data_IF_321637270444
#
_entry.id   IF_321637270444
#
_cell.length_a   1.000
_cell.length_b   1.000
_cell.length_c   1.000
_cell.angle_alpha   90.00
_cell.angle_beta   90.00
_cell.angle_gamma   90.00
#
_symmetry.space_group_name_H-M   'P 1'
#
loop_
_entity.id
_entity.type
_entity.pdbx_description
1 polymer ?
#
# COMPACT_ATOMS: atom_id res chain seq x y z
N UNK A 1 -22.67 8.90 -2.75
CA UNK A 1 -21.82 9.05 -3.77
C UNK A 1 -20.64 8.05 -3.93
N UNK A 2 -19.90 7.65 -2.90
CA UNK A 2 -18.47 7.37 -3.34
C UNK A 2 -18.68 5.81 -3.03
N UNK A 3 -19.25 5.35 -2.64
CA UNK A 3 -20.03 4.21 -2.40
C UNK A 3 -20.78 3.54 -3.63
N UNK A 4 -21.67 4.33 -3.79
CA UNK A 4 -22.22 4.12 -5.45
C UNK A 4 -21.05 4.15 -6.61
N UNK A 5 -19.79 4.86 -6.43
CA UNK A 5 -19.03 4.43 -7.47
C UNK A 5 -18.00 3.35 -7.05
N UNK A 6 -18.10 3.30 -5.74
CA UNK A 6 -17.22 2.04 -5.79
C UNK A 6 -17.96 0.64 -6.12
N UNK A 7 -19.39 0.65 -6.29
CA UNK A 7 -20.38 -0.26 -6.17
C UNK A 7 -20.21 -0.49 -7.54
N UNK A 8 -20.50 0.76 -8.51
CA UNK A 8 -20.38 1.26 -10.05
C UNK A 8 -18.79 0.71 -11.05
N UNK A 9 -17.83 0.62 -10.02
CA UNK A 9 -16.95 0.13 -10.82
C UNK A 9 -16.54 -0.85 -10.45
N UNK A 10 -17.07 -1.90 -9.49
CA UNK A 10 -16.92 -3.82 -9.38
C UNK A 10 -18.17 -4.16 -10.70
N UNK A 11 -19.00 -3.39 -11.32
CA UNK A 11 -19.98 -3.78 -11.84
C UNK A 11 -20.10 -3.53 -13.74
N UNK A 12 -19.19 -2.47 -13.56
CA UNK A 12 -18.95 -1.57 -15.40
C UNK A 12 -17.90 -1.37 -15.55
N UNK A 13 -16.66 -1.49 -14.45
CA UNK A 13 -14.96 -1.16 -14.18
C UNK A 13 -15.25 0.15 -14.27
N UNK A 14 -14.04 0.55 -14.52
CA UNK A 14 -13.57 2.03 -14.68
C UNK A 14 -13.89 2.79 -15.74
N UNK A 15 -13.56 2.01 -17.01
CA UNK A 15 -14.25 2.80 -18.38
C UNK A 15 -15.26 2.79 -18.51
N UNK A 16 -16.12 1.76 -17.59
CA UNK A 16 -17.74 2.03 -18.06
C UNK A 16 -18.62 3.17 -16.84
N UNK A 17 -17.42 3.97 -16.04
CA UNK A 17 -17.88 4.73 -15.12
C UNK A 17 -18.22 5.49 -15.59
N UNK A 18 -19.41 6.86 -15.78
CA UNK A 18 -19.44 7.58 -16.25
C UNK A 18 -20.38 8.70 -14.93
N UNK A 19 -20.38 10.00 -14.87
CA UNK A 19 -20.81 10.87 -14.21
C UNK A 19 -22.48 10.90 -13.98
N UNK A 20 -23.08 10.46 -15.27
CA UNK A 20 -24.57 10.49 -15.06
C UNK A 20 -24.87 8.88 -14.16
N UNK A 21 -24.41 7.48 -14.89
CA UNK A 21 -24.43 6.43 -14.25
C UNK A 21 -24.22 6.73 -12.60
N UNK A 22 -23.58 7.37 -11.98
CA UNK A 22 -23.13 7.83 -11.29
C UNK A 22 -23.96 8.41 -10.14
N UNK A 23 -24.84 9.45 -10.74
CA UNK A 23 -25.38 10.33 -10.36
C UNK A 23 -26.43 10.22 -10.05
N UNK A 24 -27.41 8.76 -10.98
CA UNK A 24 -28.25 7.62 -10.58
C UNK A 24 -28.33 7.00 -10.15
N UNK A 25 -26.83 5.97 -9.72
CA UNK A 25 -27.01 5.21 -8.64
C UNK A 25 -26.98 5.83 -7.21
N UNK A 26 -26.39 6.94 -7.16
CA UNK A 26 -25.85 7.70 -5.78
C UNK A 26 -27.60 8.32 -5.89
N UNK A 27 -28.60 8.01 -6.55
CA UNK A 27 -29.52 8.99 -6.45
C UNK A 27 -29.73 10.46 -6.11
N UNK A 28 -28.67 11.25 -6.59
CA UNK A 28 -28.40 12.77 -6.72
C UNK A 28 -28.67 13.34 -8.02
N UNK A 29 -28.98 14.56 -7.97
CA UNK A 29 -28.98 15.15 -9.55
C UNK A 29 -27.33 15.23 -9.79
N UNK A 30 -27.47 15.02 -10.98
CA UNK A 30 -26.33 15.61 -12.05
C UNK A 30 -25.06 16.90 -11.81
N UNK A 31 -26.43 17.72 -11.37
CA UNK A 31 -25.85 19.19 -10.57
C UNK A 31 -24.96 19.09 -9.55
N UNK A 32 -25.01 18.05 -8.54
CA UNK A 32 -24.35 17.75 -7.79
C UNK A 32 -23.29 16.84 -7.56
N UNK A 33 -23.38 16.48 -8.57
CA UNK A 33 -21.86 15.66 -8.71
C UNK A 33 -20.78 16.30 -9.29
N UNK A 34 -21.10 17.10 -10.23
CA UNK A 34 -20.05 18.12 -10.86
C UNK A 34 -19.68 19.23 -9.78
N UNK A 35 -20.56 19.57 -8.64
CA UNK A 35 -20.26 20.75 -7.34
C UNK A 35 -19.02 19.76 -6.77
N UNK A 36 -19.26 18.47 -6.87
CA UNK A 36 -18.12 17.93 -5.97
C UNK A 36 -16.93 17.65 -6.45
N UNK A 37 -17.02 16.99 -7.76
CA UNK A 37 -16.08 16.18 -8.44
C UNK A 37 -16.33 16.63 -9.85
N UNK A 38 -15.11 17.53 -11.19
CA UNK A 38 -15.58 17.96 -12.22
C UNK A 38 -15.03 17.09 -13.20
N UNK A 39 -14.97 15.87 -12.46
CA UNK A 39 -14.96 14.70 -13.75
C UNK A 39 -14.76 13.13 -13.07
N UNK A 40 -15.15 12.06 -14.02
CA UNK A 40 -14.95 11.20 -13.41
C UNK A 40 -13.58 10.38 -12.78
N UNK A 41 -12.41 11.03 -13.30
CA UNK A 41 -11.08 11.22 -12.28
C UNK A 41 -11.19 11.23 -10.78
N UNK A 42 -11.54 12.67 -10.81
CA UNK A 42 -11.85 13.02 -10.04
C UNK A 42 -12.63 12.32 -8.64
N UNK A 43 -13.65 11.78 -8.93
CA UNK A 43 -14.17 10.77 -8.66
C UNK A 43 -13.66 9.71 -7.87
N UNK A 44 -13.19 8.88 -8.79
CA UNK A 44 -12.24 7.66 -8.67
C UNK A 44 -11.31 7.83 -7.69
N UNK A 45 -10.09 9.32 -7.71
CA UNK A 45 -9.42 9.80 -6.32
C UNK A 45 -9.75 9.96 -5.52
N UNK A 46 -11.04 10.47 -5.42
CA UNK A 46 -11.43 10.53 -4.32
C UNK A 46 -11.70 9.21 -3.46
N UNK A 47 -12.06 8.44 -3.80
CA UNK A 47 -12.89 6.56 -3.80
C UNK A 47 -11.36 5.87 -3.08
N UNK A 48 -10.39 6.30 -4.44
CA UNK A 48 -9.07 5.70 -3.71
C UNK A 48 -8.34 6.51 -2.51
N UNK A 49 -8.56 7.76 -2.31
CA UNK A 49 -8.36 8.08 -1.05
C UNK A 49 -8.40 8.20 -0.05
N UNK A 50 -10.06 8.05 0.09
CA UNK A 50 -10.67 7.35 1.49
C UNK A 50 -10.65 5.71 1.39
N UNK A 51 -10.22 4.90 0.91
CA UNK A 51 -9.98 3.69 0.72
C UNK A 51 -8.57 3.16 1.39
N UNK A 52 -7.72 4.49 0.77
CA UNK A 52 -6.08 4.21 1.36
C UNK A 52 -6.38 4.65 3.06
N UNK A 53 -6.62 5.69 3.21
CA UNK A 53 -7.27 6.25 4.15
C UNK A 53 -7.35 5.56 5.18
N UNK A 54 -8.52 4.67 4.97
CA UNK A 54 -8.86 3.35 5.89
C UNK A 54 -7.84 2.29 5.75
N UNK A 55 -7.19 1.97 5.10
CA UNK A 55 -6.45 0.98 5.41
C UNK A 55 -4.91 1.16 6.13
N UNK A 56 -4.62 2.75 6.10
CA UNK A 56 -3.65 3.10 6.90
C UNK A 56 -4.12 3.52 8.26
N UNK A 57 -5.64 3.90 8.44
CA UNK A 57 -5.83 3.74 9.61
C UNK A 57 -6.21 2.23 10.43
N UNK A 58 -6.31 0.90 9.61
CA UNK A 58 -6.27 0.02 10.12
C UNK A 58 -5.34 -0.49 10.79
N UNK A 59 -3.97 -0.41 9.71
CA UNK A 59 -2.84 -0.72 9.87
C UNK A 59 -2.13 0.23 11.35
N UNK A 60 -2.52 1.67 11.31
CA UNK A 60 -2.63 1.99 12.63
C UNK A 60 -2.77 1.19 13.66
N UNK A 61 -4.07 0.86 13.71
CA UNK A 61 -5.28 0.27 14.60
C UNK A 61 -4.12 -0.87 15.34
N UNK A 62 -3.90 -1.80 14.14
CA UNK A 62 -3.23 -3.09 14.45
C UNK A 62 -2.37 -3.16 14.96
N UNK A 63 -1.03 -1.94 14.84
CA UNK A 63 -0.40 -1.63 15.13
C UNK A 63 0.00 -0.98 16.39
N UNK A 64 -1.19 -0.86 17.20
CA UNK A 64 -1.13 -0.33 18.59
C UNK A 64 -1.50 -1.35 19.17
N UNK A 65 -2.44 -2.65 19.04
CA UNK A 65 -2.13 -3.81 19.73
C UNK A 65 -1.24 -4.92 20.22
N UNK A 66 -1.25 -4.82 21.35
CA UNK A 66 -0.51 -5.50 21.90
C UNK A 66 0.42 -6.66 21.65
N UNK A 67 -0.24 -7.23 20.27
CA UNK A 67 -0.39 -8.84 20.00
C UNK A 67 0.87 -8.82 19.27
N UNK A 68 1.58 -7.82 18.55
CA UNK A 68 2.88 -7.66 17.99
C UNK A 68 3.94 -7.99 18.64
N UNK A 69 4.28 -9.10 18.26
CA UNK A 69 5.72 -10.09 18.79
C UNK A 69 6.82 -9.80 18.41
N UNK A 70 7.14 -9.49 16.99
CA UNK A 70 8.01 -9.64 16.25
C UNK A 70 8.13 -8.66 14.80
N UNK A 71 8.76 -8.00 14.62
CA UNK A 71 8.46 -7.18 13.15
C UNK A 71 8.11 -7.62 12.27
N UNK A 72 8.17 -8.47 11.86
CA UNK A 72 7.52 -9.86 11.08
C UNK A 72 5.66 -9.74 10.68
N UNK A 73 5.20 -9.58 11.87
CA UNK A 73 3.77 -9.34 12.60
C UNK A 73 3.33 -8.44 12.04
N UNK A 74 3.80 -7.63 11.56
CA UNK A 74 3.25 -6.00 11.14
C UNK A 74 3.42 -6.34 9.67
N UNK A 75 4.28 -6.84 9.14
CA UNK A 75 4.46 -7.06 7.39
C UNK A 75 3.30 -7.90 7.12
N UNK A 76 3.21 -9.32 7.74
CA UNK A 76 1.87 -9.91 7.90
C UNK A 76 0.90 -9.50 8.16
N UNK A 77 0.88 -8.37 8.99
CA UNK A 77 -0.64 -7.61 8.88
C UNK A 77 -0.88 -6.90 8.25
N UNK A 78 -0.17 -5.85 7.42
CA UNK A 78 -0.25 -5.05 6.35
C UNK A 78 -0.71 -5.94 4.88
N UNK A 79 -0.01 -7.32 4.83
CA UNK A 79 -0.40 -8.04 3.81
C UNK A 79 -1.74 -8.71 4.03
N UNK A 80 -2.12 -8.95 4.96
CA UNK A 80 -3.37 -9.40 5.47
C UNK A 80 -4.49 -8.43 5.33
N UNK A 81 -4.55 -7.23 5.47
CA UNK A 81 -5.13 -6.29 5.41
C UNK A 81 -5.47 -5.98 4.01
N UNK A 82 -4.47 -5.69 3.00
CA UNK A 82 -4.23 -5.46 1.71
C UNK A 82 -5.08 -6.45 0.79
N UNK A 83 -4.79 -8.07 1.45
CA UNK A 83 -6.14 -9.33 0.59
C UNK A 83 -7.06 -9.37 1.27
N UNK A 84 -7.74 -8.69 2.63
CA UNK A 84 -8.66 -8.62 3.05
C UNK A 84 -9.60 -7.72 2.22
N UNK A 85 -8.91 -6.18 1.77
CA UNK A 85 -9.16 -5.09 1.20
C UNK A 85 -9.69 -5.97 -0.37
N UNK A 86 -8.95 -6.66 -1.21
CA UNK A 86 -9.58 -7.43 -2.44
C UNK A 86 -10.20 -8.21 -2.36
N UNK A 87 -10.73 -8.44 -1.15
CA UNK A 87 -12.05 -9.53 -0.91
C UNK A 87 -13.37 -8.71 -0.71
N UNK A 88 -12.98 -7.89 0.30
CA UNK A 88 -14.48 -7.41 1.07
C UNK A 88 -14.50 -5.51 0.46
N UNK A 89 -13.82 -4.81 0.24
CA UNK A 89 -13.75 -3.30 -0.15
C UNK A 89 -14.19 -3.37 -1.89
N UNK A 90 -15.09 -2.97 -1.94
CA UNK A 90 -16.04 -2.61 -3.23
C UNK A 90 -15.36 -1.58 -3.94
N UNK A 91 -14.90 -1.98 -5.46
CA UNK A 91 -13.84 -1.11 -6.44
C UNK A 91 -12.91 -1.14 -6.30
N UNK A 92 -12.25 -1.77 -5.32
CA UNK A 92 -11.16 -2.22 -4.52
C UNK A 92 -9.76 -2.65 -6.01
N UNK A 93 -10.56 -4.14 -6.56
CA UNK A 93 -10.27 -4.95 -7.06
C UNK A 93 -10.03 -4.24 -8.37
N UNK A 94 -10.47 -3.44 -9.18
CA UNK A 94 -10.38 -2.76 -10.16
C UNK A 94 -9.58 -1.49 -9.95
N UNK A 95 -9.50 -0.60 -8.73
CA UNK A 95 -8.81 0.37 -9.12
C UNK A 95 -7.49 0.49 -8.07
N UNK A 96 -7.53 -0.34 -7.64
CA UNK A 96 -6.41 -0.80 -6.57
C UNK A 96 -6.15 0.67 -5.60
N UNK A 97 -4.64 1.00 -5.04
CA UNK A 97 -4.60 2.06 -4.37
C UNK A 97 -4.14 3.08 -6.03
N UNK A 98 -4.81 3.47 -7.03
CA UNK A 98 -4.75 4.47 -7.55
C UNK A 98 -4.03 4.34 -8.96
N UNK A 99 -3.80 3.13 -9.30
CA UNK A 99 -2.87 2.19 -10.67
C UNK A 99 -3.29 3.02 -11.71
N UNK A 100 -4.44 3.04 -12.15
CA UNK A 100 -5.67 3.44 -13.01
C UNK A 100 -5.70 4.97 -13.09
N UNK A 101 -5.69 5.92 -11.90
CA UNK A 101 -5.82 7.10 -12.21
C UNK A 101 -4.67 8.24 -11.45
N UNK A 102 -3.95 8.22 -10.91
CA UNK A 102 -3.08 8.71 -9.57
C UNK A 102 -2.13 7.66 -9.16
N UNK A 103 -1.04 7.45 -9.56
CA UNK A 103 0.08 6.90 -8.39
C UNK A 103 0.64 7.43 -7.33
N UNK A 104 -0.03 9.30 -7.34
CA UNK A 104 0.76 9.84 -6.51
C UNK A 104 -0.47 10.63 -5.69
N UNK A 105 -1.11 9.89 -4.64
CA UNK A 105 -2.91 10.28 -4.19
C UNK A 105 -2.29 11.04 -3.26
N UNK A 106 -1.38 10.72 -1.97
CA UNK A 106 -1.02 10.96 -0.78
C UNK A 106 -0.02 12.02 -0.57
N UNK A 107 0.81 12.06 -1.70
CA UNK A 107 1.86 12.39 -1.73
C UNK A 107 2.66 12.99 -2.87
N UNK A 108 2.92 13.88 -3.17
CA UNK A 108 2.97 14.62 -4.75
C UNK A 108 4.48 14.23 -5.36
N UNK A 109 5.44 13.49 -4.08
CA UNK A 109 6.99 12.88 -4.64
C UNK A 109 6.85 11.58 -4.33
N UNK A 110 5.82 10.96 -3.79
CA UNK A 110 6.11 9.49 -3.46
C UNK A 110 5.07 9.10 -4.37
N UNK A 111 5.07 7.94 -4.75
CA UNK A 111 4.26 6.79 -5.01
C UNK A 111 2.95 6.21 -3.92
N UNK A 112 2.01 5.68 -4.10
CA UNK A 112 0.94 5.07 -3.20
C UNK A 112 1.96 4.01 -2.18
N UNK A 113 2.79 3.23 -2.85
CA UNK A 113 3.49 2.14 -2.10
C UNK A 113 4.13 2.42 -1.10
N UNK A 114 5.39 3.95 -1.71
CA UNK A 114 6.34 4.47 -1.06
C UNK A 114 5.38 5.10 0.13
N UNK A 115 4.71 5.28 -0.06
CA UNK A 115 3.70 5.84 1.27
C UNK A 115 3.39 4.74 2.48
N UNK A 116 2.66 4.19 2.03
CA UNK A 116 2.63 2.72 2.59
C UNK A 116 4.13 2.28 3.41
N UNK A 117 5.09 2.01 2.63
CA UNK A 117 6.21 1.66 2.90
C UNK A 117 6.90 2.80 3.84
N UNK A 118 6.89 4.10 3.97
CA UNK A 118 7.41 5.19 5.22
C UNK A 118 6.49 4.51 6.18
N UNK A 119 5.17 4.45 6.17
CA UNK A 119 4.12 4.15 7.68
C UNK A 119 4.15 2.95 7.92
N UNK A 120 4.86 1.92 7.56
CA UNK A 120 5.30 0.49 7.88
C UNK A 120 6.75 0.68 8.77
N UNK A 121 7.26 1.41 8.05
CA UNK A 121 9.27 1.84 8.62
C UNK A 121 9.04 2.92 9.83
N UNK A 122 8.01 3.45 9.58
CA UNK A 122 7.79 4.42 10.97
C UNK A 122 7.28 3.13 12.06
N UNK A 123 6.62 2.93 12.07
CA UNK A 123 6.17 2.02 13.18
C UNK A 123 6.90 0.62 13.32
N UNK A 124 7.63 0.61 12.68
CA UNK A 124 8.90 -1.05 12.79
C UNK A 124 9.85 -0.20 13.82
N UNK A 125 10.14 1.08 13.05
CA UNK A 125 11.11 1.82 14.23
C UNK A 125 10.86 2.12 15.73
N UNK A 126 9.65 2.88 15.31
CA UNK A 126 9.14 2.79 17.04
C UNK A 126 8.78 2.21 17.71
N UNK A 127 8.42 0.69 17.56
CA UNK A 127 7.85 0.08 18.16
C UNK A 127 9.24 -1.37 18.59
N UNK A 128 9.85 -1.91 17.40
CA UNK A 128 10.83 -2.37 17.37
C UNK A 128 12.38 -2.16 17.56
N UNK A 129 12.62 -0.91 17.53
CA UNK A 129 13.77 -0.36 17.95
C UNK A 129 14.62 -0.29 16.51
N UNK A 130 14.67 -0.65 15.04
CA UNK A 130 14.94 -0.89 14.26
C UNK A 130 15.73 1.03 13.83
N UNK A 131 16.95 0.69 13.30
CA UNK A 131 17.83 1.97 13.91
C UNK A 131 18.10 2.46 12.27
N UNK A 132 18.49 1.63 11.46
CA UNK A 132 19.14 1.69 9.78
C UNK A 132 17.63 2.37 8.84
N UNK A 133 17.08 3.44 9.65
CA UNK A 133 15.61 4.00 8.97
C UNK A 133 15.75 4.11 7.28
N UNK A 134 17.11 4.73 6.86
CA UNK A 134 17.30 5.00 5.42
C UNK A 134 16.83 3.82 4.52
N UNK A 135 18.15 2.29 5.10
CA UNK A 135 17.90 1.18 4.79
C UNK A 135 16.53 0.02 4.87
N UNK A 136 15.77 0.30 5.72
CA UNK A 136 14.66 -0.01 5.80
C UNK A 136 13.55 0.25 5.24
N UNK A 137 13.36 1.41 4.78
CA UNK A 137 12.61 2.17 3.55
C UNK A 137 12.81 1.53 2.82
N UNK A 138 13.84 1.68 1.86
CA UNK A 138 14.12 0.94 1.12
C UNK A 138 14.06 -0.09 0.73
N UNK A 139 13.88 -1.19 1.81
CA UNK A 139 13.95 -3.16 1.33
C UNK A 139 12.09 -2.77 1.86
N UNK A 140 11.37 -2.23 2.81
CA UNK A 140 10.06 -2.34 2.92
C UNK A 140 9.55 -1.35 1.44
N UNK A 141 9.80 -0.31 0.62
CA UNK A 141 9.17 -0.06 -0.95
C UNK A 141 9.68 -1.03 -1.55
N UNK A 142 10.53 -2.46 -1.43
CA UNK A 142 10.63 -3.03 -2.91
C UNK A 142 9.94 -4.16 -1.95
N UNK A 143 9.96 -4.62 -0.80
CA UNK A 143 8.95 -5.57 -0.05
C UNK A 143 7.55 -5.52 -0.39
N UNK A 144 6.91 -3.74 -0.44
CA UNK A 144 5.36 -3.70 -1.07
C UNK A 144 5.05 -3.55 -2.45
N UNK A 145 5.76 -3.37 -3.03
CA UNK A 145 5.74 -3.15 -4.81
C UNK A 145 6.01 -4.91 -4.67
N UNK A 146 6.97 -5.59 -4.59
CA UNK A 146 6.69 -7.08 -4.84
C UNK A 146 5.09 -7.90 -4.19
N UNK A 147 4.93 -7.23 -2.73
CA UNK A 147 3.54 -7.92 -2.15
C UNK A 147 2.34 -7.54 -3.38
N UNK A 148 2.72 -6.41 -3.61
CA UNK A 148 1.14 -6.07 -4.29
C UNK A 148 1.31 -6.67 -5.94
N UNK A 149 2.43 -6.65 -6.82
CA UNK A 149 2.14 -7.64 -7.84
C UNK A 149 2.09 -8.79 -7.49
N UNK A 150 2.46 -9.46 -6.77
CA UNK A 150 1.99 -11.08 -6.02
C UNK A 150 0.74 -11.06 -5.96
N UNK A 151 0.01 -10.36 -5.33
CA UNK A 151 -1.47 -10.37 -4.80
C UNK A 151 -2.11 -9.79 -5.52
N UNK A 152 -1.62 -9.21 -7.09
CA UNK A 152 -2.42 -8.75 -7.98
C UNK A 152 -2.68 -9.85 -9.08
N UNK A 153 -1.45 -11.00 -8.93
CA UNK A 153 -1.29 -11.79 -9.74
C UNK A 153 -1.93 -13.05 -9.27
N UNK A 154 -2.33 -13.14 -7.84
CA UNK A 154 -3.60 -14.19 -7.12
C UNK A 154 -4.60 -13.60 -7.41
N UNK A 155 -5.08 -12.51 -8.01
CA UNK A 155 -6.65 -12.49 -7.86
C UNK A 155 -6.77 -12.35 -9.49
N UNK A 156 -5.72 -11.92 -10.03
CA UNK A 156 -5.84 -12.01 -11.57
C UNK A 156 -6.19 -13.92 -11.69
N UNK A 157 -5.42 -14.80 -11.59
CA UNK A 157 -6.19 -16.16 -11.25
C UNK A 157 -7.17 -16.83 -10.66
N UNK A 158 -7.85 -16.62 -9.76
CA UNK A 158 -8.81 -16.60 -8.93
C UNK A 158 -9.55 -15.24 -8.68
N UNK A 159 -10.50 -15.34 -8.68
CA UNK A 159 -11.63 -13.94 -7.87
C UNK A 159 -10.98 -13.69 -6.58
N UNK A 160 -11.15 -14.91 -5.92
CA UNK A 160 -11.03 -15.44 -4.06
C UNK A 160 -9.88 -14.90 -4.11
N UNK A 161 -8.19 -14.94 -4.85
CA UNK A 161 -7.16 -14.56 -4.79
C UNK A 161 -6.61 -16.42 -4.54
N UNK A 162 -5.69 -16.49 -5.50
CA UNK A 162 -4.93 -18.29 -5.36
C UNK A 162 -4.27 -18.24 -4.40
N UNK A 163 -4.71 -18.55 -3.17
CA UNK A 163 -4.19 -18.80 -2.28
C UNK A 163 -2.59 -19.59 -1.98
N UNK A 164 -2.21 -20.04 -3.00
CA UNK A 164 -0.72 -21.10 -3.37
C UNK A 164 0.06 -19.77 -3.62
N UNK A 165 -0.42 -18.71 -4.29
CA UNK A 165 0.20 -17.27 -4.96
C UNK A 165 0.51 -16.21 -3.83
N UNK A 166 -0.54 -16.47 -2.52
CA UNK A 166 -0.48 -15.70 -1.57
C UNK A 166 0.35 -16.16 -0.28
N UNK A 167 0.62 -17.80 -0.35
CA UNK A 167 1.53 -18.10 0.19
C UNK A 167 2.79 -18.09 0.21
N UNK A 168 2.88 -18.11 -1.26
CA UNK A 168 4.21 -17.54 -1.55
C UNK A 168 4.47 -16.12 -1.47
N UNK A 169 3.80 -15.34 -1.70
CA UNK A 169 3.57 -14.17 -1.74
C UNK A 169 4.35 -13.96 -0.13
N UNK A 170 3.54 -14.31 0.82
CA UNK A 170 4.02 -14.01 2.34
C UNK A 170 5.73 -14.51 2.54
N UNK A 171 5.79 -15.84 2.09
CA UNK A 171 6.96 -16.71 2.01
C UNK A 171 8.14 -15.39 1.58
N UNK A 172 7.77 -15.19 0.82
CA UNK A 172 9.05 -14.35 -0.09
C UNK A 172 9.25 -13.40 0.61
N UNK A 173 7.98 -12.21 0.71
CA UNK A 173 9.00 -10.83 1.26
C UNK A 173 9.29 -11.30 2.58
N UNK A 174 8.80 -12.10 3.53
CA UNK A 174 9.47 -12.78 4.86
C UNK A 174 10.70 -13.07 4.72
N UNK A 175 11.13 -13.65 3.94
CA UNK A 175 13.06 -14.34 3.53
C UNK A 175 13.84 -13.12 2.98
N UNK A 176 12.98 -12.15 2.04
CA UNK A 176 13.50 -11.04 1.46
C UNK A 176 14.04 -10.03 2.92
N UNK A 177 12.59 -9.80 3.57
CA UNK A 177 13.05 -8.96 4.79
C UNK A 177 13.76 -9.35 5.91
N UNK A 178 13.62 -10.33 5.98
CA UNK A 178 14.55 -11.00 6.78
C UNK A 178 16.02 -11.10 7.19
N UNK A 179 16.64 -11.55 5.59
CA UNK A 179 17.80 -11.08 5.21
C UNK A 179 18.27 -9.59 5.40
N UNK A 180 17.51 -8.73 5.20
CA UNK A 180 18.05 -7.20 5.20
C UNK A 180 17.93 -7.01 6.48
N UNK A 181 16.99 -7.33 7.40
CA UNK A 181 16.88 -7.16 8.62
C UNK A 181 17.75 -7.38 9.83
N UNK A 182 17.56 -8.38 9.68
CA UNK A 182 18.52 -9.69 10.94
C UNK A 182 20.16 -10.56 9.92
N UNK A 183 20.32 -9.89 8.61
CA UNK A 183 21.42 -10.60 8.08
C UNK A 183 22.82 -9.97 8.18
N UNK A 184 23.71 -10.51 8.22
CA UNK A 184 25.36 -9.98 8.39
C UNK A 184 25.42 -8.39 7.89
N UNK A 185 24.74 -8.09 7.05
CA UNK A 185 25.32 -6.47 6.45
C UNK A 185 24.17 -5.46 6.91
N UNK A 186 23.26 -6.00 8.22
CA UNK A 186 22.63 -5.05 9.20
C UNK A 186 23.60 -3.84 9.74
N UNK A 187 24.83 -4.45 10.12
CA UNK A 187 25.36 -3.40 10.95
C UNK A 187 26.73 -2.85 9.89
N UNK A 188 26.76 -2.96 8.57
CA UNK A 188 27.95 -2.06 7.80
C UNK A 188 27.15 -0.68 7.61
N UNK A 189 26.70 -0.20 8.48
CA UNK A 189 27.07 1.54 8.15
C UNK A 189 28.67 2.06 7.89
N UNK A 190 28.21 2.55 6.86
CA UNK A 190 29.56 3.28 5.88
C UNK A 190 30.14 4.27 7.41
N UNK A 191 30.59 3.85 8.34
CA UNK A 191 31.79 4.86 9.26
C UNK A 191 33.15 4.32 8.80
N UNK A 192 34.07 4.85 7.71
CA UNK A 192 35.38 4.64 8.16
C UNK A 192 35.69 4.84 6.23
N UNK A 193 35.70 5.82 5.87
CA UNK A 193 36.65 6.70 5.23
C UNK A 193 37.10 8.33 5.32
N UNK A 194 37.49 8.60 6.46
CA UNK A 194 37.95 9.46 6.57
C UNK A 194 38.76 9.54 7.64
N UNK A 195 40.18 9.46 7.11
CA UNK A 195 41.40 9.46 7.59
C UNK A 195 42.46 8.62 7.03
N UNK A 196 43.76 8.96 6.05
CA UNK A 196 44.75 9.15 6.18
C UNK A 196 45.20 10.26 5.34
N UNK A 197 45.85 11.31 6.23
CA UNK A 197 46.17 12.44 6.22
C UNK A 197 47.66 12.00 6.79
N UNK A 198 48.28 11.34 6.49
CA UNK A 198 50.01 11.39 6.88
C UNK A 198 51.40 11.18 5.73
N UNK A 199 52.61 12.03 5.90
CA UNK A 199 52.95 12.68 5.79
C UNK A 199 54.15 12.86 4.78
N UNK A 200 54.85 13.56 4.56
CA UNK A 200 56.22 14.43 3.66
C UNK A 200 56.78 12.97 3.49
N UNK A 201 57.45 13.14 1.59
CA UNK A 201 59.00 13.88 1.28
C UNK A 201 58.74 14.57 0.37
#
# INVERSE_FOLDING_TARGET
MLDACAELVDEVGYEGLTTTLLAERAEVAIGSVYQFFPDKRAIVQALTLRTMESYLQRLDERFASDEMTHWWDGVDAGIDEYITMHRTVPGFRTLHFGDVVDLHLLDEQRDNNGVIADQLARVLTERFGLTDVPKLRFVLEIAVEAADALIKLAFRRKSDGDERVLLEAKALIREYLHRQVDGPDSGRSTVGKQAEVAPAV
#
